data_IF_080324624061
#
_entry.id   IF_080324624061
#
_cell.length_a   1.000
_cell.length_b   1.000
_cell.length_c   1.000
_cell.angle_alpha   90.00
_cell.angle_beta   90.00
_cell.angle_gamma   90.00
#
_symmetry.space_group_name_H-M   'P 1'
#
loop_
_entity.id
_entity.type
_entity.pdbx_description
1 polymer ?
#
# COMPACT_ATOMS: atom_id res chain seq x y z
N UNK A 1 -12.04 6.32 18.56
CA UNK A 1 -12.29 8.20 18.42
C UNK A 1 -13.92 7.73 17.66
N UNK A 2 -15.01 8.81 17.79
CA UNK A 2 -15.62 8.72 17.61
C UNK A 2 -15.67 10.27 16.60
N UNK A 3 -16.01 10.12 15.71
CA UNK A 3 -15.51 11.01 13.95
C UNK A 3 -17.10 11.41 13.12
N UNK A 4 -17.44 13.09 13.55
CA UNK A 4 -18.16 12.70 12.62
C UNK A 4 -18.27 13.64 10.97
N UNK A 5 -18.85 13.06 10.03
CA UNK A 5 -18.35 13.86 9.00
C UNK A 5 -19.42 13.81 7.49
N UNK A 6 -19.66 14.57 6.98
CA UNK A 6 -20.95 14.57 6.08
C UNK A 6 -20.21 13.86 4.76
N UNK A 7 -20.49 12.86 3.77
CA UNK A 7 -19.88 11.95 3.09
C UNK A 7 -21.61 12.24 2.19
N UNK A 8 -21.68 12.08 0.86
CA UNK A 8 -22.10 11.76 -0.71
C UNK A 8 -22.62 10.25 -0.08
N UNK A 9 -23.91 10.25 0.17
CA UNK A 9 -24.80 8.63 -0.11
C UNK A 9 -24.06 7.78 -0.98
N UNK A 10 -23.76 8.64 -2.19
CA UNK A 10 -24.31 7.57 -3.24
C UNK A 10 -22.62 6.65 -3.40
N UNK A 11 -21.25 7.47 -2.67
CA UNK A 11 -20.03 7.88 -2.54
C UNK A 11 -19.92 6.00 -1.82
N UNK A 12 -20.76 6.36 -0.31
CA UNK A 12 -20.50 5.33 0.57
C UNK A 12 -21.50 3.86 0.44
N UNK A 13 -22.60 4.33 -0.41
CA UNK A 13 -22.96 2.99 -1.18
C UNK A 13 -22.01 1.99 -2.31
N UNK A 14 -21.15 3.08 -3.36
CA UNK A 14 -20.36 2.55 -3.66
C UNK A 14 -19.25 1.52 -3.06
N UNK A 15 -18.87 2.13 -2.18
CA UNK A 15 -17.60 1.46 -1.32
C UNK A 15 -18.02 0.46 -0.50
N UNK A 16 -19.26 0.28 -0.34
CA UNK A 16 -19.71 -0.52 0.89
C UNK A 16 -19.93 -2.01 -0.34
N UNK A 17 -20.86 -1.79 -1.52
CA UNK A 17 -20.72 -2.57 -2.43
C UNK A 17 -19.29 -3.32 -2.89
N UNK A 18 -18.29 -2.07 -3.13
CA UNK A 18 -16.93 -2.75 -3.76
C UNK A 18 -16.30 -3.25 -2.41
N UNK A 19 -16.44 -3.01 -1.60
CA UNK A 19 -15.59 -3.32 -0.07
C UNK A 19 -16.32 -4.78 0.65
N UNK A 20 -17.90 -5.49 0.35
CA UNK A 20 -18.02 -6.16 1.09
C UNK A 20 -18.73 -6.41 2.29
N UNK A 21 -18.90 -4.53 2.30
CA UNK A 21 -18.66 -4.10 3.93
C UNK A 21 -19.66 -4.58 4.87
N UNK A 22 -20.13 -4.65 6.05
CA UNK A 22 -21.02 -5.21 6.68
C UNK A 22 -21.62 -3.58 7.50
N UNK A 23 -21.03 -2.40 7.37
CA UNK A 23 -21.24 -1.57 7.61
C UNK A 23 -20.15 -0.23 7.30
N UNK A 24 -21.10 1.10 7.56
CA UNK A 24 -20.19 2.26 7.08
C UNK A 24 -18.55 2.36 7.64
N UNK A 25 -18.69 1.98 8.55
CA UNK A 25 -17.38 2.25 9.27
C UNK A 25 -16.52 1.11 9.23
N UNK A 26 -16.48 0.02 8.81
CA UNK A 26 -15.90 -1.26 8.23
C UNK A 26 -15.69 -0.76 7.08
N UNK A 27 -16.20 -0.08 6.10
CA UNK A 27 -16.24 0.36 4.64
C UNK A 27 -14.91 1.11 4.83
N UNK A 28 -15.51 2.15 5.08
CA UNK A 28 -13.96 3.63 5.33
C UNK A 28 -12.69 2.85 5.82
N UNK A 29 -12.87 1.77 7.12
CA UNK A 29 -11.58 1.38 7.08
C UNK A 29 -10.83 0.94 6.45
N UNK A 30 -11.48 -0.28 5.70
CA UNK A 30 -10.85 -1.02 4.66
C UNK A 30 -10.34 0.06 3.56
N UNK A 31 -10.84 1.14 3.12
CA UNK A 31 -10.90 2.16 2.18
C UNK A 31 -9.58 2.99 2.82
N UNK A 32 -9.64 3.33 3.67
CA UNK A 32 -8.49 4.28 4.29
C UNK A 32 -7.14 3.27 4.73
N UNK A 33 -7.14 2.52 4.33
CA UNK A 33 -5.95 1.48 4.95
C UNK A 33 -5.35 1.19 3.38
N UNK A 34 -6.47 0.90 2.42
CA UNK A 34 -5.82 0.44 1.25
C UNK A 34 -5.28 1.87 0.22
N UNK A 35 -5.92 3.09 0.83
CA UNK A 35 -5.43 4.66 0.26
C UNK A 35 -4.47 4.47 0.93
N UNK A 36 -4.09 4.38 1.91
CA UNK A 36 -2.36 4.57 2.79
C UNK A 36 -1.66 3.70 2.14
N UNK A 37 -1.92 2.38 2.15
CA UNK A 37 -0.91 1.59 1.47
C UNK A 37 -0.72 2.12 0.39
N UNK A 38 -1.45 2.19 -0.78
CA UNK A 38 -1.38 2.84 -2.81
C UNK A 38 -0.16 3.84 -2.42
N UNK A 39 -0.39 5.06 -1.24
CA UNK A 39 0.21 5.93 -1.28
C UNK A 39 1.52 6.20 -1.23
N UNK A 40 1.57 4.91 -0.30
CA UNK A 40 3.39 4.86 0.35
C UNK A 40 3.79 4.04 -0.59
N UNK A 41 3.25 2.67 -1.38
CA UNK A 41 4.13 2.11 -2.33
C UNK A 41 4.40 2.87 -3.50
N UNK A 42 3.88 4.15 -3.87
CA UNK A 42 3.88 4.88 -5.09
C UNK A 42 5.10 6.12 -4.19
N UNK A 43 4.99 5.86 -2.84
CA UNK A 43 6.39 6.70 -2.71
C UNK A 43 7.68 5.90 -2.45
N UNK A 44 7.61 4.49 -2.21
CA UNK A 44 8.59 3.56 -2.36
C UNK A 44 9.10 3.63 -3.67
N UNK A 45 8.06 3.34 -4.70
CA UNK A 45 8.21 3.30 -6.26
C UNK A 45 9.10 4.19 -6.16
N UNK A 46 9.05 5.56 -6.21
CA UNK A 46 9.73 6.86 -6.23
C UNK A 46 10.56 6.79 -5.78
N UNK A 47 11.41 6.29 -4.73
CA UNK A 47 12.23 6.39 -3.84
C UNK A 47 13.22 5.58 -4.48
N UNK A 48 12.77 4.10 -5.17
CA UNK A 48 13.72 3.35 -5.36
C UNK A 48 13.77 4.07 -6.99
N UNK A 49 13.08 4.61 -8.14
CA UNK A 49 13.23 5.11 -9.09
C UNK A 49 14.38 6.19 -9.16
N UNK A 50 14.13 6.72 -8.08
CA UNK A 50 15.40 8.04 -7.52
C UNK A 50 16.65 7.64 -7.12
N UNK A 51 16.93 6.52 -6.42
CA UNK A 51 18.06 5.72 -5.92
C UNK A 51 17.90 4.13 -6.20
N UNK A 52 18.05 3.79 -7.40
CA UNK A 52 17.83 2.02 -7.95
C UNK A 52 18.57 1.45 -6.97
N UNK A 53 18.01 0.30 -6.35
CA UNK A 53 18.94 -0.47 -5.40
C UNK A 53 19.80 -1.08 -6.78
N UNK A 54 21.09 -1.27 -6.18
CA UNK A 54 22.44 -1.33 -7.37
C UNK A 54 22.67 -2.91 -6.30
N UNK A 55 22.76 -3.70 -6.96
CA UNK A 55 23.51 -5.19 -6.64
C UNK A 55 24.71 -5.10 -6.81
N UNK A 56 25.92 -4.97 -6.18
CA UNK A 56 27.16 -5.28 -6.00
C UNK A 56 27.83 -6.61 -6.17
N UNK A 57 26.83 -7.52 -6.01
CA UNK A 57 27.12 -8.67 -5.71
C UNK A 57 26.52 -9.40 -7.11
N UNK A 58 27.34 -10.21 -7.82
CA UNK A 58 26.43 -10.65 -8.87
C UNK A 58 27.04 -12.14 -8.53
N UNK A 59 26.49 -13.45 -8.76
CA UNK A 59 26.06 -15.13 -8.76
C UNK A 59 27.67 -15.48 -8.00
N UNK A 60 28.70 -15.07 -9.33
CA UNK A 60 30.20 -15.16 -8.85
C UNK A 60 30.85 -14.82 -7.95
N UNK A 61 30.42 -13.57 -7.71
CA UNK A 61 30.89 -12.81 -6.32
C UNK A 61 30.33 -13.60 -5.25
N UNK A 62 29.54 -14.15 -5.17
CA UNK A 62 28.79 -14.59 -4.00
C UNK A 62 29.31 -16.31 -3.95
N UNK A 63 29.42 -16.57 -5.02
CA UNK A 63 30.10 -17.66 -5.02
C UNK A 63 31.57 -18.18 -4.54
N UNK A 64 32.15 -17.34 -4.98
CA UNK A 64 33.44 -17.08 -4.54
C UNK A 64 33.64 -16.85 -3.07
N UNK A 65 33.26 -16.15 -2.37
CA UNK A 65 32.79 -15.97 -0.60
C UNK A 65 32.63 -16.79 -0.05
N UNK A 66 31.91 -18.18 -0.66
CA UNK A 66 31.03 -19.23 0.00
C UNK A 66 32.01 -20.23 -0.13
N UNK A 67 33.20 -20.05 -0.66
CA UNK A 67 33.88 -21.11 -1.03
C UNK A 67 35.12 -21.16 -0.43
N UNK A 68 35.26 -20.22 0.61
CA UNK A 68 35.85 -19.70 2.23
C UNK A 68 35.63 -21.57 2.70
#
# INVERSE_FOLDING_TARGET
MKVTALIEDELIQDVMKISGAKNITEALRIVLKDYRSRKLLREYSNSIAAEPLEFNYGAQQIRDLNQK
#
